data_IF_425068553439
#
_entry.id   IF_425068553439
#
_cell.length_a   1.000
_cell.length_b   1.000
_cell.length_c   1.000
_cell.angle_alpha   90.00
_cell.angle_beta   90.00
_cell.angle_gamma   90.00
#
_symmetry.space_group_name_H-M   'P 1'
#
loop_
_entity.id
_entity.type
_entity.pdbx_description
1 polymer ?
#
# COMPACT_ATOMS: atom_id res chain seq x y z
N UNK A 1 -24.69 2.34 1.72
CA UNK A 1 -23.52 1.61 1.00
C UNK A 1 -22.14 2.09 1.62
N UNK A 2 -21.02 1.67 2.80
CA UNK A 2 -19.98 2.15 2.69
C UNK A 2 -19.06 2.33 2.44
N UNK A 3 -18.47 3.07 1.61
CA UNK A 3 -17.66 3.00 0.60
C UNK A 3 -16.52 3.85 1.37
N UNK A 4 -15.11 2.68 1.47
CA UNK A 4 -13.67 3.04 1.98
C UNK A 4 -12.50 3.62 1.20
N UNK A 5 -11.75 4.37 1.47
CA UNK A 5 -10.69 4.05 0.99
C UNK A 5 -8.74 3.70 1.40
N UNK A 6 -8.36 3.21 0.97
CA UNK A 6 -7.37 2.68 1.58
C UNK A 6 -6.00 3.45 1.06
N UNK A 7 -5.38 3.85 1.64
CA UNK A 7 -4.32 4.53 1.45
C UNK A 7 -2.59 3.25 1.98
N UNK A 8 -1.92 3.27 0.68
CA UNK A 8 -0.43 2.47 1.33
C UNK A 8 0.83 3.25 0.63
N UNK A 9 1.84 3.37 1.39
CA UNK A 9 3.01 3.77 1.10
C UNK A 9 4.21 2.78 2.02
N UNK A 10 5.25 3.18 1.73
CA UNK A 10 6.58 2.04 1.74
C UNK A 10 7.62 3.02 1.79
N UNK A 11 8.78 2.44 3.05
CA UNK A 11 10.01 3.09 2.72
C UNK A 11 10.61 1.56 2.44
N UNK A 12 12.23 1.50 2.26
CA UNK A 12 12.80 0.58 1.83
C UNK A 12 14.14 0.94 2.10
N UNK A 13 15.15 -0.13 3.24
CA UNK A 13 16.52 0.09 3.09
C UNK A 13 17.21 -1.05 2.21
N UNK A 14 17.59 -0.74 1.05
CA UNK A 14 18.06 -1.77 0.49
C UNK A 14 18.70 -3.11 0.42
N UNK A 15 19.91 -1.84 1.15
CA UNK A 15 21.23 -2.43 1.50
C UNK A 15 20.81 -3.70 2.69
N UNK A 16 19.93 -3.42 3.78
CA UNK A 16 19.61 -4.10 4.75
C UNK A 16 18.59 -5.17 4.29
N UNK A 17 17.90 -5.11 2.95
CA UNK A 17 16.61 -5.80 2.49
C UNK A 17 15.52 -5.80 3.50
N UNK A 18 15.35 -4.48 4.07
CA UNK A 18 14.05 -4.11 5.54
C UNK A 18 13.49 -3.18 4.92
N UNK A 19 12.62 -2.57 5.31
CA UNK A 19 11.05 -2.32 4.43
C UNK A 19 9.84 -2.27 5.79
N UNK A 20 9.72 -0.61 5.99
CA UNK A 20 8.69 -0.36 6.73
C UNK A 20 7.10 0.05 5.50
N UNK A 21 6.32 -0.91 5.63
CA UNK A 21 4.64 -0.41 5.26
C UNK A 21 3.84 0.21 5.90
N UNK A 22 3.12 1.14 5.27
CA UNK A 22 2.01 1.86 6.66
C UNK A 22 1.13 1.92 5.91
N UNK A 23 -0.36 1.62 6.30
CA UNK A 23 -1.55 1.76 5.81
C UNK A 23 -2.36 2.94 6.84
N UNK A 24 -3.56 3.30 5.78
CA UNK A 24 -4.81 4.05 6.55
C UNK A 24 -5.96 3.64 5.54
N UNK A 25 -7.19 3.41 6.39
CA UNK A 25 -8.17 3.43 5.81
C UNK A 25 -9.08 3.65 6.32
N UNK A 26 -10.22 4.94 5.57
CA UNK A 26 -11.05 5.66 5.73
C UNK A 26 -12.07 5.84 5.48
N UNK A 27 -13.42 6.04 5.62
CA UNK A 27 -14.31 6.37 4.61
C UNK A 27 -14.40 7.21 3.71
N UNK A 28 -14.61 6.92 2.39
CA UNK A 28 -14.61 7.58 1.10
C UNK A 28 -15.14 9.34 1.85
N UNK A 29 -15.82 9.69 2.67
CA UNK A 29 -16.48 10.64 3.00
C UNK A 29 -15.68 11.50 3.38
N UNK A 30 -14.20 10.85 4.15
CA UNK A 30 -12.99 11.37 4.53
C UNK A 30 -12.35 12.15 3.71
N UNK A 31 -12.07 11.62 2.59
CA UNK A 31 -11.19 12.26 1.45
C UNK A 31 -12.09 12.74 0.53
N UNK A 32 -13.49 13.43 0.77
CA UNK A 32 -14.24 14.74 0.24
C UNK A 32 -14.12 15.62 1.03
N UNK A 33 -13.78 15.28 2.27
CA UNK A 33 -13.33 16.21 3.20
C UNK A 33 -12.58 17.29 2.78
N UNK A 34 -12.74 18.85 2.85
CA UNK A 34 -11.86 19.48 2.34
C UNK A 34 -10.32 19.67 3.63
N UNK A 35 -9.14 19.73 2.75
CA UNK A 35 -8.11 18.98 3.28
C UNK A 35 -7.11 19.94 4.88
N UNK A 36 -7.74 21.13 4.56
CA UNK A 36 -7.34 21.99 5.56
C UNK A 36 -8.53 21.67 7.10
N UNK A 37 -9.17 21.05 6.81
CA UNK A 37 -10.36 20.02 8.38
C UNK A 37 -10.02 18.83 8.55
N UNK A 38 -9.06 18.05 7.78
CA UNK A 38 -7.87 17.16 8.43
C UNK A 38 -7.14 17.20 9.19
N UNK A 39 -7.35 16.88 10.51
CA UNK A 39 -6.36 16.70 11.46
C UNK A 39 -5.12 15.29 11.46
N UNK A 40 -4.13 15.72 11.53
CA UNK A 40 -2.98 15.09 12.03
C UNK A 40 -3.31 13.82 12.62
N UNK A 41 -3.93 14.60 14.24
CA UNK A 41 -3.76 12.96 15.18
C UNK A 41 -5.35 12.36 14.82
N UNK A 42 -6.09 12.53 14.37
CA UNK A 42 -7.01 11.69 13.55
C UNK A 42 -6.21 10.45 12.58
N UNK A 43 -5.28 10.68 11.96
CA UNK A 43 -4.88 10.14 10.84
C UNK A 43 -4.04 9.71 11.74
N UNK A 44 -3.08 9.68 12.43
CA UNK A 44 -2.24 9.20 13.21
C UNK A 44 -3.01 8.17 14.60
N UNK A 45 -4.17 8.18 14.70
CA UNK A 45 -4.78 7.36 15.33
C UNK A 45 -5.17 6.05 14.55
N UNK A 46 -5.22 5.88 13.54
CA UNK A 46 -5.73 5.10 12.31
C UNK A 46 -4.58 4.33 11.80
N UNK A 47 -3.38 5.49 11.71
CA UNK A 47 -2.21 5.20 10.88
C UNK A 47 -1.40 3.53 11.49
N UNK A 48 -1.56 2.42 10.85
CA UNK A 48 -0.78 1.39 10.94
C UNK A 48 0.70 1.05 10.11
N UNK A 49 1.57 0.53 11.01
CA UNK A 49 2.91 0.30 10.50
C UNK A 49 3.18 -1.17 10.81
N UNK A 50 4.22 -1.57 9.73
CA UNK A 50 4.14 -2.86 9.77
C UNK A 50 6.01 -3.47 9.41
N UNK A 51 7.13 -3.56 10.20
CA UNK A 51 8.12 -4.08 9.58
C UNK A 51 8.19 -5.12 9.03
N UNK A 52 9.28 -5.05 7.83
CA UNK A 52 8.95 -6.06 6.65
C UNK A 52 10.35 -7.25 6.59
N UNK A 53 11.10 -8.16 6.62
CA UNK A 53 12.66 -8.02 6.48
C UNK A 53 12.13 -8.85 5.07
N UNK A 54 13.92 -9.31 4.60
CA UNK A 54 14.31 -9.93 3.20
C UNK A 54 13.54 -9.56 2.09
N UNK A 55 12.98 -8.17 1.93
CA UNK A 55 12.20 -7.70 0.93
C UNK A 55 12.77 -6.80 -0.57
N UNK A 56 11.89 -6.16 -1.34
CA UNK A 56 12.16 -5.38 -2.20
C UNK A 56 11.25 -4.21 -2.03
N UNK A 57 11.65 -3.43 -3.14
CA UNK A 57 10.43 -2.29 -3.54
C UNK A 57 9.33 -2.77 -3.80
N UNK A 58 9.26 -3.68 -4.81
CA UNK A 58 7.84 -3.96 -5.29
C UNK A 58 7.80 -5.30 -4.69
N UNK A 59 8.40 -5.73 -3.71
CA UNK A 59 7.27 -7.20 -3.42
C UNK A 59 6.68 -6.24 -1.76
N UNK A 60 7.62 -5.36 -1.15
CA UNK A 60 7.07 -4.67 0.20
C UNK A 60 5.81 -3.91 -0.22
N UNK A 61 6.20 -3.10 -1.59
CA UNK A 61 5.30 -2.62 -2.28
C UNK A 61 3.55 -3.36 -2.07
N UNK A 62 3.33 -4.31 -2.97
CA UNK A 62 2.29 -5.57 -2.81
C UNK A 62 2.08 -6.51 -1.62
N UNK A 63 3.12 -6.60 -0.74
CA UNK A 63 2.60 -7.09 0.74
C UNK A 63 2.41 -6.51 1.51
N UNK A 64 2.36 -4.71 1.65
CA UNK A 64 1.70 -3.48 2.34
C UNK A 64 0.21 -3.72 1.76
N UNK A 65 -0.11 -3.81 0.43
CA UNK A 65 -1.05 -4.07 0.17
C UNK A 65 -2.22 -4.70 0.44
N UNK A 66 -1.54 -5.84 0.10
CA UNK A 66 -2.52 -7.55 0.69
C UNK A 66 -2.26 -7.78 2.43
N UNK A 67 -1.64 -7.12 3.08
CA UNK A 67 -1.45 -7.05 4.08
C UNK A 67 -3.04 -5.93 4.71
N UNK A 68 -2.80 -4.90 4.30
CA UNK A 68 -4.31 -3.94 4.75
C UNK A 68 -5.50 -4.69 4.25
N UNK A 69 -5.16 -5.71 2.92
CA UNK A 69 -6.55 -5.47 3.00
C UNK A 69 -6.84 -6.76 3.52
N UNK A 70 -5.85 -7.98 4.15
CA UNK A 70 -6.71 -8.91 5.15
C UNK A 70 -6.91 -8.05 6.25
N UNK A 71 -6.52 -7.43 6.84
CA UNK A 71 -6.95 -6.56 7.92
C UNK A 71 -8.46 -6.15 7.47
N UNK A 72 -8.43 -5.57 6.87
CA UNK A 72 -9.66 -4.99 6.21
C UNK A 72 -10.95 -5.60 6.29
N UNK A 73 -10.62 -7.19 5.65
CA UNK A 73 -11.64 -7.96 5.78
C UNK A 73 -11.67 -8.91 6.87
N UNK A 74 -10.84 -8.60 8.18
CA UNK A 74 -10.78 -9.38 9.63
C UNK A 74 -11.18 -8.41 10.61
N UNK A 75 -11.19 -7.21 10.30
CA UNK A 75 -11.74 -6.17 11.31
C UNK A 75 -13.25 -5.51 10.95
N UNK A 76 -13.28 -5.80 9.67
CA UNK A 76 -14.96 -5.11 9.01
C UNK A 76 -16.25 -6.35 9.18
N UNK A 77 -17.49 -6.20 9.94
CA UNK A 77 -18.30 -5.89 9.82
C UNK A 77 -18.81 -5.92 8.05
N UNK A 78 -18.17 -7.01 7.39
CA UNK A 78 -18.31 -6.21 5.97
C UNK A 78 -19.72 -6.52 5.45
N UNK A 79 -20.04 -5.32 4.90
CA UNK A 79 -21.46 -5.29 4.27
C UNK A 79 -20.88 -5.59 3.03
N UNK A 80 -21.30 -6.77 2.35
CA UNK A 80 -20.53 -7.03 0.70
C UNK A 80 -21.08 -6.41 -0.15
N UNK A 81 -21.61 -4.98 0.42
CA UNK A 81 -22.28 -3.98 -0.53
C UNK A 81 -21.45 -2.87 -0.44
N UNK A 82 -20.11 -2.61 -0.26
CA UNK A 82 -19.25 -1.34 -0.15
C UNK A 82 -18.27 -1.50 -1.02
N UNK A 83 -18.34 -0.09 -1.87
CA UNK A 83 -16.76 -0.10 -2.65
C UNK A 83 -15.57 0.01 -1.87
N UNK A 84 -14.54 -0.66 -2.57
CA UNK A 84 -12.95 0.18 -2.00
C UNK A 84 -12.39 0.62 -2.94
N UNK A 85 -11.57 1.27 -2.60
CA UNK A 85 -10.26 2.09 -3.73
C UNK A 85 -9.06 2.28 -2.83
N UNK A 86 -8.21 1.82 -3.33
CA UNK A 86 -6.39 1.81 -3.25
C UNK A 86 -5.99 3.09 -3.71
N UNK A 87 -5.24 3.93 -2.90
CA UNK A 87 -4.42 4.87 -3.34
C UNK A 87 -3.01 4.47 -2.96
N UNK A 88 -2.24 4.48 -3.79
CA UNK A 88 -0.69 4.46 -3.69
C UNK A 88 -0.18 4.77 -4.97
N UNK A 89 1.66 5.38 -4.61
CA UNK A 89 2.09 5.78 -6.02
C UNK A 89 2.62 4.20 -6.25
N UNK A 90 2.68 3.24 -6.16
CA UNK A 90 3.57 1.77 -6.64
C UNK A 90 2.28 2.03 -8.17
N UNK A 91 3.76 2.39 -9.06
CA UNK A 91 2.99 1.86 -10.75
C UNK A 91 2.84 0.21 -10.63
N UNK A 92 3.63 -0.66 -9.84
CA UNK A 92 3.05 -2.22 -9.53
C UNK A 92 1.65 -2.32 -9.43
N UNK A 93 1.40 -1.92 -8.41
CA UNK A 93 0.24 -2.20 -7.65
C UNK A 93 -0.95 -1.44 -8.59
N UNK A 94 -0.67 -0.46 -9.25
CA UNK A 94 -1.98 0.14 -9.85
C UNK A 94 -1.71 -0.32 -11.32
N UNK A 95 -0.51 -1.08 -11.99
CA UNK A 95 -0.57 -1.42 -12.74
C UNK A 95 -0.50 -3.07 -12.96
N UNK A 96 -1.00 -3.74 -12.19
CA UNK A 96 -0.91 -4.98 -12.01
C UNK A 96 -2.45 -5.84 -12.23
N UNK A 97 -3.50 -4.86 -12.29
CA UNK A 97 -4.92 -5.11 -12.72
C UNK A 97 -5.52 -5.61 -14.22
N UNK A 98 -4.36 -4.05 -14.94
CA UNK A 98 -3.91 -4.11 -16.48
C UNK A 98 -3.18 -5.11 -16.97
N UNK A 99 -2.30 -6.32 -16.23
CA UNK A 99 -1.38 -6.88 -16.60
C UNK A 99 -1.83 -8.28 -15.87
N UNK A 100 -2.90 -8.37 -15.35
CA UNK A 100 -3.74 -9.43 -15.18
C UNK A 100 -3.37 -10.49 -16.10
N UNK A 101 -4.36 -10.48 -17.28
CA UNK A 101 -5.00 -11.29 -18.46
C UNK A 101 -3.82 -12.02 -18.49
N UNK A 102 -2.34 -11.34 -19.20
CA UNK A 102 -1.30 -11.46 -19.66
C UNK A 102 -0.29 -12.52 -18.32
N UNK A 103 -0.46 -11.76 -17.05
CA UNK A 103 0.19 -12.82 -16.34
C UNK A 103 -0.13 -13.91 -15.93
N UNK A 104 -1.93 -14.43 -15.71
CA UNK A 104 -2.51 -15.28 -15.70
C UNK A 104 -2.25 -16.17 -16.88
N UNK A 105 -2.43 -16.08 -18.17
CA UNK A 105 -2.09 -16.91 -19.31
C UNK A 105 -0.31 -17.22 -19.33
N UNK A 106 0.40 -16.81 -18.92
CA UNK A 106 1.75 -17.07 -18.63
C UNK A 106 2.18 -18.30 -17.96
N UNK A 107 0.92 -17.97 -17.48
CA UNK A 107 1.07 -19.13 -15.37
C UNK A 107 2.13 -18.18 -14.43
N UNK A 108 2.30 -17.36 -15.15
CA UNK A 108 3.58 -16.24 -14.12
C UNK A 108 4.85 -16.39 -14.71
N UNK A 109 4.92 -16.45 -15.79
CA UNK A 109 6.53 -17.13 -16.17
C UNK A 109 7.04 -15.75 -16.97
N UNK A 110 8.38 -15.82 -16.44
CA UNK A 110 9.25 -14.41 -17.13
C UNK A 110 9.09 -14.59 -19.17
N UNK A 111 9.28 -13.64 -19.12
CA UNK A 111 9.77 -13.92 -21.05
C UNK A 111 10.44 -14.22 -21.59
N UNK A 112 9.90 -15.36 -22.75
CA UNK A 112 11.16 -15.13 -23.36
C UNK A 112 12.01 -17.35 -22.14
N UNK A 113 11.13 -16.88 -21.00
CA UNK A 113 11.98 -18.74 -20.53
C UNK A 113 10.91 -18.72 -19.54
N UNK A 114 11.28 -20.22 -19.02
CA UNK A 114 10.13 -21.02 -18.35
C UNK A 114 10.43 -20.84 -16.60
N UNK A 115 11.06 -19.61 -16.29
CA UNK A 115 11.28 -19.10 -14.93
C UNK A 115 9.91 -18.44 -14.50
N UNK A 116 9.85 -18.87 -12.73
CA UNK A 116 8.50 -18.00 -12.48
C UNK A 116 8.88 -16.34 -12.13
N UNK A 117 8.28 -16.00 -12.17
CA UNK A 117 8.39 -14.79 -11.77
C UNK A 117 8.09 -14.70 -10.00
N UNK A 118 9.17 -13.21 -9.36
CA UNK A 118 9.67 -13.89 -8.08
C UNK A 118 8.74 -13.43 -7.51
N UNK A 119 7.25 -12.81 -7.64
CA UNK A 119 6.41 -12.40 -6.69
C UNK A 119 5.11 -12.51 -7.44
N UNK A 120 5.40 -13.91 -8.12
CA UNK A 120 3.80 -14.69 -8.63
C UNK A 120 3.02 -15.20 -7.66
N UNK A 121 3.15 -15.75 -6.51
CA UNK A 121 2.33 -15.64 -5.19
C UNK A 121 1.57 -14.54 -4.60
N UNK A 122 2.59 -13.68 -4.73
CA UNK A 122 2.00 -12.26 -3.82
C UNK A 122 0.44 -11.60 -5.33
N UNK A 123 1.16 -11.72 -6.66
CA UNK A 123 0.12 -11.13 -7.69
C UNK A 123 -1.29 -12.39 -7.47
N UNK A 124 -1.01 -13.42 -7.29
CA UNK A 124 -1.88 -14.75 -7.60
C UNK A 124 -3.04 -13.91 -6.66
N UNK A 125 -2.45 -13.79 -5.09
CA UNK A 125 -3.49 -13.70 -3.99
C UNK A 125 -3.78 -12.07 -4.18
N UNK A 126 -3.33 -11.43 -4.77
CA UNK A 126 -4.17 -10.02 -4.99
C UNK A 126 -5.14 -9.57 -6.29
N UNK A 127 -4.99 -10.86 -6.74
CA UNK A 127 -6.68 -11.20 -7.98
C UNK A 127 -7.40 -11.95 -7.44
N UNK A 128 -7.17 -12.88 -6.02
CA UNK A 128 -7.81 -13.11 -5.35
C UNK A 128 -8.43 -12.17 -4.55
N UNK A 129 -7.95 -11.12 -4.16
CA UNK A 129 -8.82 -10.04 -3.20
C UNK A 129 -9.65 -9.50 -4.24
N UNK A 130 -8.90 -9.26 -5.51
CA UNK A 130 -9.62 -8.05 -6.54
C UNK A 130 -11.01 -8.50 -6.54
N UNK A 131 -10.96 -9.86 -7.02
CA UNK A 131 -12.38 -11.10 -7.15
C UNK A 131 -13.11 -11.30 -5.92
N UNK A 132 -12.87 -10.58 -5.13
CA UNK A 132 -13.68 -10.44 -3.97
C UNK A 132 -14.30 -9.51 -3.75
N UNK A 133 -13.63 -8.41 -3.81
CA UNK A 133 -13.60 -6.99 -3.37
C UNK A 133 -14.02 -6.12 -4.41
N UNK A 134 -13.44 -6.00 -5.37
CA UNK A 134 -13.71 -5.34 -6.93
C UNK A 134 -13.40 -3.92 -6.68
N UNK A 135 -12.30 -4.07 -5.82
CA UNK A 135 -11.88 -2.77 -5.72
C UNK A 135 -11.13 -1.95 -7.13
N UNK A 136 -10.95 -0.74 -7.07
CA UNK A 136 -10.71 0.47 -7.91
C UNK A 136 -8.86 0.59 -7.29
N UNK A 137 -7.97 1.17 -7.44
CA UNK A 137 -6.72 1.60 -7.55
C UNK A 137 -6.25 2.69 -8.68
N UNK A 138 -5.61 3.69 -7.79
CA UNK A 138 -5.06 5.19 -8.16
C UNK A 138 -4.38 5.19 -7.55
N UNK A 139 -3.02 5.41 -8.84
CA UNK A 139 -1.94 6.03 -8.40
C UNK A 139 -1.85 7.31 -8.10
N UNK A 140 -1.72 7.38 -7.26
CA UNK A 140 -1.00 9.09 -6.21
C UNK A 140 0.44 9.38 -6.91
N UNK A 141 0.19 10.65 -7.78
CA UNK A 141 1.40 11.36 -7.79
C UNK A 141 2.29 11.81 -6.82
N UNK A 142 3.63 11.38 -6.98
CA UNK A 142 4.38 11.94 -5.75
C UNK A 142 4.85 13.37 -5.58
N UNK A 143 4.95 13.85 -4.54
CA UNK A 143 5.96 14.69 -4.43
C UNK A 143 5.17 16.38 -5.15
N UNK A 144 4.10 16.08 -4.96
CA UNK A 144 3.34 17.79 -4.86
C UNK A 144 3.57 19.18 -3.99
N UNK A 145 3.67 19.89 -4.52
CA UNK A 145 4.40 20.73 -3.38
C UNK A 145 2.66 21.43 -2.40
N UNK A 146 3.43 21.38 -1.01
CA UNK A 146 2.44 21.71 -0.13
C UNK A 146 1.14 22.54 -0.62
N UNK A 147 1.57 23.84 -1.07
CA UNK A 147 -0.02 24.51 -1.00
C UNK A 147 -1.04 24.27 -2.44
N UNK A 148 -0.75 23.22 -3.30
CA UNK A 148 -1.41 22.79 -4.53
C UNK A 148 -2.01 21.16 -3.71
N UNK A 149 -1.50 20.86 -2.41
CA UNK A 149 -1.97 19.36 -2.16
C UNK A 149 -3.94 19.12 -1.27
N UNK A 150 -4.68 18.38 -2.68
CA UNK A 150 -5.65 18.04 -2.16
C UNK A 150 -5.48 16.98 -1.13
N UNK A 151 -6.56 16.49 -0.71
CA UNK A 151 -6.91 15.61 0.84
C UNK A 151 -6.40 14.57 0.47
N UNK A 152 -5.87 14.04 -0.65
CA UNK A 152 -5.46 12.78 -1.32
C UNK A 152 -4.56 12.67 -0.87
N UNK A 153 -3.64 13.77 -1.63
CA UNK A 153 -1.87 14.29 -1.14
C UNK A 153 -1.35 14.61 0.00
N UNK A 154 -2.57 15.06 1.16
CA UNK A 154 -2.01 15.36 2.63
C UNK A 154 -2.18 14.02 3.28
N UNK A 155 -2.71 13.22 2.78
CA UNK A 155 -3.17 11.90 4.03
C UNK A 155 -1.62 10.96 3.46
N UNK A 156 -1.51 11.01 1.89
CA UNK A 156 -0.47 10.38 1.46
C UNK A 156 0.65 10.93 1.59
N UNK A 157 1.22 12.34 1.90
CA UNK A 157 2.21 12.97 2.52
C UNK A 157 2.45 12.37 3.64
N UNK A 158 1.83 11.95 4.76
CA UNK A 158 1.55 11.98 5.97
C UNK A 158 2.06 10.68 6.16
N UNK A 159 1.65 9.36 5.85
CA UNK A 159 2.14 8.25 5.67
C UNK A 159 3.81 7.99 4.83
N UNK A 160 3.89 8.60 4.17
CA UNK A 160 5.58 8.75 3.62
C UNK A 160 6.04 9.21 4.30
N UNK A 161 5.73 10.11 4.98
CA UNK A 161 6.45 10.60 6.21
C UNK A 161 6.90 9.51 7.75
N UNK A 162 5.76 8.88 8.11
CA UNK A 162 5.48 8.07 8.98
C UNK A 162 6.44 6.72 8.55
N UNK A 163 6.41 6.30 7.32
CA UNK A 163 7.48 5.00 7.18
C UNK A 163 8.77 4.95 7.19
N UNK A 164 8.91 6.86 6.10
CA UNK A 164 10.58 6.69 5.90
C UNK A 164 11.09 7.15 7.67
N UNK A 165 10.41 7.73 8.82
CA UNK A 165 10.65 7.92 10.06
C UNK A 165 10.91 6.87 10.73
N UNK A 166 9.51 5.76 10.93
CA UNK A 166 9.53 4.25 11.31
C UNK A 166 10.85 3.45 10.71
N UNK A 167 11.32 3.95 9.25
CA UNK A 167 12.48 2.84 8.93
C UNK A 167 13.40 3.38 9.27
N UNK A 168 13.77 4.66 9.17
CA UNK A 168 15.01 5.29 10.16
C UNK A 168 15.65 4.57 11.70
N UNK A 169 14.29 4.76 12.37
CA UNK A 169 14.08 4.64 13.34
C UNK A 169 14.66 3.12 13.49
N UNK A 170 14.11 2.09 12.87
CA UNK A 170 14.59 0.80 13.10
C UNK A 170 15.85 0.05 12.37
N UNK A 171 16.58 1.21 11.70
CA UNK A 171 17.48 1.01 11.06
C UNK A 171 18.70 1.32 11.95
N UNK A 172 18.51 2.65 12.38
CA UNK A 172 19.43 3.05 13.36
C UNK A 172 19.72 1.91 15.06
N UNK A 173 18.26 1.17 14.72
CA UNK A 173 18.43 0.12 16.23
C UNK A 173 19.20 -0.85 15.72
N UNK A 174 19.08 -1.23 14.18
CA UNK A 174 20.19 -2.31 13.95
C UNK A 174 21.36 -2.12 13.89
N UNK A 175 21.51 -1.33 13.27
CA UNK A 175 23.63 -0.56 13.40
C UNK A 175 23.76 -0.39 15.02
N UNK A 176 23.11 -0.19 15.81
CA UNK A 176 23.72 -0.20 17.16
C UNK A 176 23.70 -1.77 17.76
N UNK A 177 22.68 -2.24 17.53
CA UNK A 177 22.67 -3.82 18.07
C UNK A 177 24.02 -4.30 17.31
N UNK A 178 24.68 -4.45 16.07
CA UNK A 178 25.60 -4.76 15.58
C UNK A 178 27.18 -3.75 16.06
N UNK A 179 27.33 -3.54 17.13
CA UNK A 179 28.29 -2.71 17.85
C UNK A 179 28.59 -3.15 18.99
#
# INVERSE_FOLDING_TARGET
MNNYSLFTDVSLNPGLKVGVGGYLIVPESFVKTPSNLIKISELDEILVLRRFEDTSSTKLEVQTVLWALEEYCNGSTISESGKLHIYSDSQCVEGLLSRRARLESSGFHCRGGNRLLKNASLYGKYYEFHDRLKFDVTKVAGHTPSRSRNTVQRIFSFIDQKVRKALKLWVDQLEAEEI
#
